data_IF_854597955467
#
_entry.id   IF_854597955467
#
_cell.length_a   1.000
_cell.length_b   1.000
_cell.length_c   1.000
_cell.angle_alpha   90.00
_cell.angle_beta   90.00
_cell.angle_gamma   90.00
#
_symmetry.space_group_name_H-M   'P 1'
#
loop_
_entity.id
_entity.type
_entity.pdbx_description
1 polymer ?
#
# COMPACT_ATOMS: atom_id res chain seq x y z
N UNK A 1 -14.25 -2.03 28.69
CA UNK A 1 -13.87 -1.82 27.42
C UNK A 1 -12.72 -0.54 27.88
N UNK A 2 -11.46 -0.87 27.45
CA UNK A 2 -10.62 0.22 27.74
C UNK A 2 -10.46 1.32 26.79
N UNK A 3 -11.03 2.31 27.82
CA UNK A 3 -11.23 4.05 26.83
C UNK A 3 -10.02 3.71 26.88
N UNK A 4 -8.66 4.03 27.27
CA UNK A 4 -7.32 4.28 26.98
C UNK A 4 -7.07 3.71 25.86
N UNK A 5 -6.82 2.61 25.52
CA UNK A 5 -6.50 1.75 24.73
C UNK A 5 -6.68 2.35 23.08
N UNK A 6 -7.87 2.98 22.91
CA UNK A 6 -8.55 3.27 21.86
C UNK A 6 -7.82 4.81 21.21
N UNK A 7 -7.45 5.50 22.50
CA UNK A 7 -6.89 6.61 22.81
C UNK A 7 -5.61 6.77 21.87
N UNK A 8 -4.81 5.57 22.45
CA UNK A 8 -3.46 5.72 22.16
C UNK A 8 -2.88 5.27 21.00
N UNK A 9 -4.05 4.66 20.25
CA UNK A 9 -4.07 3.99 18.99
C UNK A 9 -4.67 4.84 17.72
N UNK A 10 -4.90 6.04 18.41
CA UNK A 10 -5.60 7.14 17.66
C UNK A 10 -4.05 7.92 16.75
N UNK A 11 -3.18 7.91 17.30
CA UNK A 11 -1.93 8.68 16.74
C UNK A 11 -1.22 8.10 15.63
N UNK A 12 -1.33 6.39 15.81
CA UNK A 12 -1.17 5.59 14.93
C UNK A 12 -1.89 5.60 13.44
N UNK A 13 -3.53 5.51 13.94
CA UNK A 13 -4.21 5.50 12.60
C UNK A 13 -4.22 6.36 11.58
N UNK A 14 -4.00 7.91 12.18
CA UNK A 14 -3.41 9.15 11.42
C UNK A 14 -2.17 9.26 10.79
N UNK A 15 -1.24 8.01 10.91
CA UNK A 15 0.12 7.83 10.48
C UNK A 15 -1.15 6.94 9.06
N UNK A 16 -1.39 5.96 9.81
CA UNK A 16 -1.87 5.20 8.37
C UNK A 16 -2.59 5.32 6.93
N UNK A 17 -3.53 6.42 7.84
CA UNK A 17 -4.17 7.51 6.50
C UNK A 17 -3.75 8.17 5.41
N UNK A 18 -2.70 8.64 5.45
CA UNK A 18 -1.61 9.42 4.89
C UNK A 18 -0.94 8.47 3.60
N UNK A 19 -0.48 6.98 4.57
CA UNK A 19 0.19 6.10 3.97
C UNK A 19 -0.69 5.44 3.03
N UNK A 20 -1.83 5.13 3.00
CA UNK A 20 -3.36 4.66 2.38
C UNK A 20 -3.37 5.50 1.08
N UNK A 21 -3.74 6.74 1.29
CA UNK A 21 -4.02 7.77 0.25
C UNK A 21 -2.60 7.67 -0.49
N UNK A 22 -1.30 8.14 -0.06
CA UNK A 22 0.04 8.04 -1.34
C UNK A 22 0.17 6.96 -2.00
N UNK A 23 -0.40 5.59 -1.26
CA UNK A 23 -0.36 4.12 -2.00
C UNK A 23 -1.43 4.09 -3.12
N UNK A 24 -2.62 4.98 -2.84
CA UNK A 24 -3.92 4.92 -4.08
C UNK A 24 -3.46 6.14 -5.06
N UNK A 25 -2.99 7.15 -4.74
CA UNK A 25 -2.68 7.87 -5.69
C UNK A 25 -1.48 7.35 -6.54
N UNK A 26 -0.46 6.87 -5.98
CA UNK A 26 0.72 6.29 -6.77
C UNK A 26 0.22 5.26 -7.67
N UNK A 27 -0.79 4.33 -6.99
CA UNK A 27 -1.56 3.10 -8.06
C UNK A 27 -2.09 3.91 -9.24
N UNK A 28 -3.44 5.15 -8.63
CA UNK A 28 -4.11 5.52 -10.18
C UNK A 28 -3.15 6.36 -10.73
N UNK A 29 -2.31 6.80 -10.66
CA UNK A 29 -0.96 7.70 -11.28
C UNK A 29 -0.09 6.71 -12.24
N UNK A 30 0.14 5.60 -11.95
CA UNK A 30 1.37 5.01 -12.37
C UNK A 30 0.56 3.77 -13.09
N UNK A 31 -0.56 3.11 -12.72
CA UNK A 31 -1.23 2.38 -13.33
C UNK A 31 -2.33 2.75 -13.89
N UNK A 32 -2.55 1.99 -15.04
CA UNK A 32 -4.44 2.05 -15.73
C UNK A 32 -4.95 1.28 -15.56
N UNK A 33 -5.53 1.18 -14.09
CA UNK A 33 -6.03 -0.01 -13.52
C UNK A 33 -7.37 0.64 -12.64
N UNK A 34 -8.16 -0.14 -13.05
CA UNK A 34 -9.30 0.05 -12.24
C UNK A 34 -9.37 0.32 -10.64
N UNK A 35 -9.57 1.20 -9.96
CA UNK A 35 -9.76 1.78 -8.42
C UNK A 35 -10.27 0.93 -7.86
N UNK A 36 -10.52 -0.42 -7.73
CA UNK A 36 -10.70 -1.41 -7.31
C UNK A 36 -10.46 -2.34 -6.84
N UNK A 37 -8.79 -2.20 -7.57
CA UNK A 37 -7.73 -3.11 -7.18
C UNK A 37 -7.00 -2.53 -6.43
N UNK A 38 -6.59 -1.11 -5.99
CA UNK A 38 -5.96 -0.79 -4.54
C UNK A 38 -5.99 -1.29 -3.88
N UNK A 39 -7.15 -1.59 -3.57
CA UNK A 39 -7.92 -2.11 -1.97
C UNK A 39 -7.57 -3.36 -1.97
N UNK A 40 -7.91 -4.00 -2.79
CA UNK A 40 -7.83 -5.67 -3.32
C UNK A 40 -5.85 -6.09 -2.94
N UNK A 41 -5.29 -4.85 -3.71
CA UNK A 41 -3.84 -5.37 -3.23
C UNK A 41 -3.73 -5.17 -1.91
N UNK A 42 -4.02 -4.30 -1.47
CA UNK A 42 -3.71 -4.00 0.27
C UNK A 42 -4.62 -5.12 0.90
N UNK A 43 -5.63 -6.28 0.75
CA UNK A 43 -5.83 -7.40 0.59
C UNK A 43 -5.17 -8.77 0.83
N UNK A 44 -4.36 -8.62 -0.37
CA UNK A 44 -3.59 -10.05 -1.07
C UNK A 44 -1.81 -9.76 -0.59
N UNK A 45 -1.45 -8.66 -0.41
CA UNK A 45 -0.29 -8.54 -0.33
C UNK A 45 0.01 -7.98 1.17
N UNK A 46 0.65 -8.89 1.92
CA UNK A 46 0.78 -8.90 3.20
C UNK A 46 2.38 -8.15 3.24
N UNK A 47 2.42 -7.18 2.51
CA UNK A 47 4.16 -6.21 2.56
C UNK A 47 4.24 -5.42 3.19
N UNK A 48 3.59 -4.93 3.56
CA UNK A 48 3.45 -3.60 4.09
C UNK A 48 4.07 -2.54 3.25
N UNK A 49 4.78 -1.80 3.44
CA UNK A 49 5.83 -0.70 2.52
C UNK A 49 6.06 -0.95 1.44
N UNK A 50 5.98 -2.84 1.19
CA UNK A 50 6.39 -3.47 -0.45
C UNK A 50 5.18 -3.35 -1.49
N UNK A 51 4.34 -3.17 -0.79
CA UNK A 51 3.05 -3.21 -1.63
C UNK A 51 3.33 -1.79 -2.43
N UNK A 52 4.24 -0.34 -1.82
CA UNK A 52 3.87 0.56 -2.34
C UNK A 52 5.05 0.85 -3.66
N UNK A 53 5.98 -0.17 -3.41
CA UNK A 53 7.45 -0.70 -4.26
C UNK A 53 6.99 -1.40 -5.31
N UNK A 54 5.93 -2.53 -5.11
CA UNK A 54 5.15 -3.03 -5.60
C UNK A 54 4.54 -2.43 -7.10
N UNK A 55 4.04 -1.29 -6.83
CA UNK A 55 3.04 -0.40 -7.65
C UNK A 55 4.09 -0.03 -8.39
N UNK A 56 5.60 0.85 -8.24
CA UNK A 56 5.98 1.09 -8.85
C UNK A 56 6.90 0.42 -10.03
N UNK A 57 6.96 -1.36 -9.11
CA UNK A 57 7.90 -2.00 -10.07
C UNK A 57 6.82 -2.62 -11.17
N UNK A 58 5.23 -2.84 -10.89
CA UNK A 58 4.43 -3.19 -11.64
C UNK A 58 4.09 -2.12 -13.07
N UNK A 59 4.43 -1.04 -12.88
CA UNK A 59 4.31 0.44 -13.77
C UNK A 59 5.61 0.54 -14.72
N UNK A 60 6.50 -0.04 -14.14
CA UNK A 60 8.18 -0.34 -14.72
C UNK A 60 8.06 -1.50 -15.31
N UNK A 61 6.87 -2.22 -15.45
CA UNK A 61 6.84 -3.52 -16.36
C UNK A 61 7.89 -4.54 -15.94
N UNK A 62 8.43 -4.20 -14.79
CA UNK A 62 9.51 -5.11 -14.02
C UNK A 62 9.52 -6.85 -14.13
N UNK A 63 10.46 -7.62 -14.29
CA UNK A 63 10.46 -9.15 -14.35
C UNK A 63 10.39 -9.34 -13.03
N UNK A 64 9.70 -10.71 -13.18
CA UNK A 64 10.04 -11.46 -12.07
C UNK A 64 11.18 -11.85 -11.18
N UNK A 65 12.17 -11.72 -11.90
CA UNK A 65 13.35 -11.84 -11.49
C UNK A 65 13.81 -10.31 -10.30
N UNK A 66 13.27 -9.19 -11.09
CA UNK A 66 13.60 -7.53 -10.77
C UNK A 66 13.16 -7.72 -9.48
N UNK A 67 11.76 -8.05 -9.46
CA UNK A 67 10.67 -8.31 -8.35
C UNK A 67 11.07 -8.79 -7.21
N UNK A 68 11.65 -9.89 -7.39
CA UNK A 68 12.07 -11.10 -6.32
C UNK A 68 13.46 -10.39 -5.48
N UNK A 69 14.11 -9.64 -6.25
CA UNK A 69 15.55 -9.16 -5.48
C UNK A 69 14.87 -7.78 -5.08
N UNK A 70 14.09 -7.08 -5.50
CA UNK A 70 14.06 -5.69 -5.04
C UNK A 70 13.07 -5.60 -3.83
N UNK A 71 11.91 -6.45 -4.13
CA UNK A 71 11.00 -6.69 -2.90
C UNK A 71 11.69 -7.18 -1.57
#
# INVERSE_FOLDING_TARGET
MNQTTFRLTLPILFGYLPLGTAFGVLFATQLDYAWWIAPLMGVVIYAGAGQILAVSLLAANAGLMEVAVAM
#
